data_IF_274034166198
#
_entry.id   IF_274034166198
#
_cell.length_a   1.000
_cell.length_b   1.000
_cell.length_c   1.000
_cell.angle_alpha   90.00
_cell.angle_beta   90.00
_cell.angle_gamma   90.00
#
_symmetry.space_group_name_H-M   'P 1'
#
loop_
_entity.id
_entity.type
_entity.pdbx_description
1 polymer ?
#
# COMPACT_ATOMS: atom_id res chain seq x y z
N UNK A 1 43.66 -12.01 6.23
CA UNK A 1 42.37 -10.94 5.68
C UNK A 1 41.31 -11.59 6.48
N UNK A 2 40.43 -10.53 7.25
CA UNK A 2 39.53 -10.91 8.22
C UNK A 2 38.88 -11.79 8.55
N UNK A 3 38.87 -12.69 9.92
CA UNK A 3 37.87 -12.64 10.30
C UNK A 3 36.27 -12.88 10.18
N UNK A 4 35.73 -13.92 10.46
CA UNK A 4 34.30 -14.54 10.81
C UNK A 4 33.36 -13.64 11.86
N UNK A 5 32.66 -13.32 12.16
CA UNK A 5 31.41 -12.93 13.41
C UNK A 5 30.45 -13.78 13.43
N UNK A 6 30.04 -15.08 13.99
CA UNK A 6 28.94 -15.69 13.95
C UNK A 6 27.73 -14.56 14.79
N UNK A 7 26.74 -14.13 14.25
CA UNK A 7 25.93 -13.77 15.39
C UNK A 7 24.55 -14.90 15.12
N UNK A 8 24.92 -15.94 16.12
CA UNK A 8 23.35 -16.09 17.31
C UNK A 8 22.12 -16.06 16.46
N UNK A 9 21.62 -17.39 16.38
CA UNK A 9 20.14 -17.50 16.48
C UNK A 9 19.15 -16.10 16.96
N UNK A 10 18.41 -15.50 15.91
CA UNK A 10 17.25 -15.09 16.43
C UNK A 10 16.03 -15.86 16.38
N UNK A 11 16.19 -16.82 17.27
CA UNK A 11 14.63 -18.05 17.34
C UNK A 11 14.69 -17.33 18.98
N UNK A 12 13.69 -16.63 19.23
CA UNK A 12 12.70 -16.03 20.29
C UNK A 12 12.47 -14.76 19.97
N UNK A 13 10.70 -14.01 19.97
CA UNK A 13 9.42 -14.73 20.35
C UNK A 13 8.41 -13.78 19.50
N UNK A 14 7.49 -14.35 18.50
CA UNK A 14 6.60 -13.63 18.48
C UNK A 14 5.54 -13.42 18.76
N UNK A 15 5.46 -13.40 20.13
CA UNK A 15 4.20 -13.74 20.93
C UNK A 15 3.56 -12.46 21.62
N UNK A 16 4.73 -10.98 21.35
CA UNK A 16 4.10 -9.78 21.10
C UNK A 16 3.05 -8.94 20.12
N UNK A 17 2.74 -10.18 19.25
CA UNK A 17 1.29 -10.33 18.29
C UNK A 17 0.41 -9.50 18.82
N UNK A 18 -0.29 -8.88 20.01
CA UNK A 18 -1.13 -8.84 20.34
C UNK A 18 -1.31 -7.04 20.09
N UNK A 19 -0.59 -6.17 20.68
CA UNK A 19 -0.67 -5.10 20.25
C UNK A 19 0.50 -4.19 19.81
N UNK A 20 1.02 -4.27 18.89
CA UNK A 20 1.63 -4.04 17.45
C UNK A 20 -0.08 -3.16 16.71
N UNK A 21 0.24 -1.63 17.71
CA UNK A 21 -1.16 -0.96 17.13
C UNK A 21 -0.66 -0.89 15.28
N UNK A 22 -1.45 -1.20 14.84
CA UNK A 22 -0.77 -1.77 13.17
C UNK A 22 -1.44 -0.31 12.89
N UNK A 23 0.24 0.51 12.65
CA UNK A 23 0.59 1.44 12.11
C UNK A 23 0.57 1.41 10.38
N UNK A 24 -0.68 1.43 10.17
CA UNK A 24 -0.66 1.18 8.74
C UNK A 24 -2.03 1.75 8.07
N UNK A 25 -1.99 2.74 7.01
CA UNK A 25 -2.63 3.21 6.19
C UNK A 25 -2.97 2.66 4.87
N UNK A 26 -4.23 2.74 5.04
CA UNK A 26 -5.02 2.76 3.90
C UNK A 26 -5.45 3.85 3.21
N UNK A 27 -4.48 4.33 1.98
CA UNK A 27 -5.42 5.20 0.35
C UNK A 27 -6.25 4.65 0.02
N UNK A 28 -7.29 5.37 -0.25
CA UNK A 28 -8.46 5.40 -1.41
C UNK A 28 -7.66 5.76 -2.67
N UNK A 29 -7.49 5.50 -3.67
CA UNK A 29 -7.05 5.62 -5.08
C UNK A 29 -8.20 5.67 -5.75
N UNK A 30 -7.91 7.48 -6.12
CA UNK A 30 -9.11 8.20 -6.95
C UNK A 30 -8.24 8.16 -8.17
N UNK A 31 -8.89 7.42 -9.51
CA UNK A 31 -8.69 7.64 -10.89
C UNK A 31 -10.25 7.45 -11.67
N UNK A 32 -9.73 7.81 -13.03
CA UNK A 32 -10.43 8.28 -14.40
C UNK A 32 -10.63 7.13 -15.03
N UNK A 33 -10.52 6.05 -14.89
CA UNK A 33 -10.71 4.24 -15.12
C UNK A 33 -9.18 4.45 -16.44
N UNK A 34 -8.40 5.24 -16.62
CA UNK A 34 -7.16 5.32 -17.09
C UNK A 34 -6.06 5.39 -16.38
N UNK A 35 -6.22 6.67 -15.65
CA UNK A 35 -4.99 7.25 -14.41
C UNK A 35 -5.62 7.24 -13.43
N UNK A 36 -4.36 7.40 -11.85
CA UNK A 36 -4.33 7.65 -11.02
C UNK A 36 -4.46 9.24 -11.42
N UNK A 37 -5.14 9.80 -9.73
CA UNK A 37 -5.34 11.55 -9.91
C UNK A 37 -3.99 11.16 -9.06
N UNK A 38 -3.52 13.06 -9.24
CA UNK A 38 -2.54 13.40 -8.66
C UNK A 38 -2.88 13.28 -6.86
N UNK A 39 -4.15 13.52 -6.49
CA UNK A 39 -4.10 13.54 -4.85
C UNK A 39 -4.29 12.79 -4.87
N UNK A 40 -4.20 11.66 -5.08
CA UNK A 40 -3.93 9.53 -4.41
C UNK A 40 -2.44 9.92 -4.03
N UNK A 41 -1.32 10.51 -5.16
CA UNK A 41 -0.19 10.21 -4.79
C UNK A 41 0.71 11.22 -3.80
N UNK A 42 -0.34 12.38 -3.72
CA UNK A 42 -0.11 12.91 -2.50
C UNK A 42 -0.33 12.46 -0.86
N UNK A 43 -1.63 11.90 -0.92
CA UNK A 43 -1.93 11.15 0.22
C UNK A 43 -0.72 9.66 0.19
N UNK A 44 -0.31 8.92 -0.65
CA UNK A 44 1.12 8.27 0.06
C UNK A 44 1.87 8.64 0.30
N UNK A 45 2.82 9.98 -0.03
CA UNK A 45 3.25 10.68 0.20
C UNK A 45 3.39 11.19 1.87
N UNK A 46 1.91 11.53 2.19
CA UNK A 46 1.61 11.67 3.35
C UNK A 46 1.66 10.36 4.19
N UNK A 47 0.98 9.50 3.39
CA UNK A 47 1.26 7.78 4.30
C UNK A 47 2.76 7.81 4.82
N UNK A 48 3.36 8.02 3.83
CA UNK A 48 4.92 7.61 3.91
C UNK A 48 5.67 8.39 5.09
N UNK A 49 5.07 9.35 5.61
CA UNK A 49 6.04 10.30 6.49
C UNK A 49 5.04 10.16 7.93
N UNK A 50 4.02 9.42 7.67
CA UNK A 50 3.11 8.58 8.95
C UNK A 50 4.12 7.34 9.30
N UNK A 51 4.37 6.56 8.27
CA UNK A 51 5.47 5.78 8.62
C UNK A 51 4.58 4.15 8.44
N UNK A 52 5.08 3.14 8.61
CA UNK A 52 4.34 1.69 8.97
C UNK A 52 4.15 1.46 7.43
N UNK A 53 2.63 0.27 7.28
CA UNK A 53 2.34 0.07 5.69
C UNK A 53 1.47 0.70 5.48
N UNK A 54 1.77 1.04 4.17
CA UNK A 54 0.57 1.52 3.16
C UNK A 54 0.13 0.81 1.95
N UNK A 55 -1.29 0.39 2.16
CA UNK A 55 -2.11 -0.30 1.79
C UNK A 55 -2.71 0.86 0.56
N UNK A 56 -3.10 0.63 -1.08
CA UNK A 56 -4.08 1.26 -1.89
C UNK A 56 -5.32 0.34 -2.23
N UNK A 57 -6.19 0.96 -1.77
CA UNK A 57 -7.71 0.56 -2.55
C UNK A 57 -7.65 0.99 -3.96
N UNK A 58 -7.97 0.16 -4.56
CA UNK A 58 -8.69 0.42 -5.62
C UNK A 58 -9.87 -0.19 -6.48
N UNK A 59 -10.92 1.02 -6.83
CA UNK A 59 -12.66 0.51 -6.60
C UNK A 59 -13.30 0.98 -7.74
N UNK A 60 -13.77 0.34 -8.51
CA UNK A 60 -14.21 0.70 -10.16
C UNK A 60 -14.25 -0.41 -11.00
N UNK A 61 -14.67 0.11 -11.92
CA UNK A 61 -14.75 -1.33 -12.93
C UNK A 61 -13.61 -0.88 -13.58
N UNK A 62 -12.68 -1.87 -14.42
CA UNK A 62 -11.72 -1.41 -15.76
C UNK A 62 -10.42 -1.14 -14.64
N UNK A 63 -10.27 -1.93 -13.62
CA UNK A 63 -8.92 -1.20 -12.86
C UNK A 63 -7.24 -1.41 -13.29
N UNK A 64 -7.58 -2.34 -14.54
CA UNK A 64 -6.03 -2.90 -14.94
C UNK A 64 -5.06 -1.42 -14.91
N UNK A 65 -5.36 -0.51 -15.39
CA UNK A 65 -4.01 0.23 -15.42
C UNK A 65 -3.72 1.40 -14.55
N UNK A 66 -4.51 1.57 -14.14
CA UNK A 66 -4.63 2.41 -12.28
C UNK A 66 -3.58 1.33 -11.20
N UNK A 67 -3.73 0.10 -11.81
CA UNK A 67 -3.41 -1.11 -10.57
C UNK A 67 -1.68 -0.67 -11.44
N UNK A 68 -1.54 -1.28 -12.79
CA UNK A 68 0.11 -0.53 -13.21
C UNK A 68 0.57 0.65 -12.46
N UNK A 69 -0.22 1.67 -12.31
CA UNK A 69 0.23 2.38 -12.06
C UNK A 69 0.65 2.73 -10.83
N UNK A 70 -0.04 2.32 -9.84
CA UNK A 70 0.27 1.86 -8.50
C UNK A 70 1.50 1.23 -8.09
N UNK A 71 1.15 -0.11 -8.64
CA UNK A 71 3.01 -0.63 -8.61
C UNK A 71 4.20 0.28 -8.68
N UNK A 72 4.42 1.13 -9.70
CA UNK A 72 5.31 1.79 -10.04
C UNK A 72 5.50 3.33 -8.84
N UNK A 73 4.46 3.00 -7.87
CA UNK A 73 4.50 4.43 -6.62
C UNK A 73 5.22 3.78 -5.43
N UNK A 74 6.34 4.65 -4.97
CA UNK A 74 7.74 4.13 -3.98
C UNK A 74 6.44 3.85 -2.54
N UNK A 75 6.89 3.05 -1.55
CA UNK A 75 6.20 3.00 -0.39
C UNK A 75 4.87 2.53 -0.23
N UNK A 76 4.21 1.78 -1.72
CA UNK A 76 3.48 1.21 -1.69
C UNK A 76 3.34 -0.69 -1.38
N UNK A 77 3.05 -0.97 0.04
CA UNK A 77 3.01 -2.02 -0.25
C UNK A 77 1.64 -3.50 -0.27
N UNK A 78 0.83 -2.91 -0.24
CA UNK A 78 -0.02 -3.81 -1.37
C UNK A 78 -0.92 -3.29 -2.12
N UNK A 79 -1.87 -3.18 -2.80
CA UNK A 79 -2.83 -3.02 -3.65
C UNK A 79 -4.05 -4.03 -3.18
N UNK A 80 -5.22 -3.67 -3.07
CA UNK A 80 -6.28 -4.26 -2.75
C UNK A 80 -7.31 -3.42 -4.68
N UNK A 81 -8.07 -4.53 -4.54
CA UNK A 81 -8.37 -4.27 -5.84
C UNK A 81 -10.06 -4.83 -5.86
N UNK A 82 -10.90 -3.83 -6.03
CA UNK A 82 -12.25 -4.18 -5.86
C UNK A 82 -12.93 -3.72 -7.48
N UNK A 83 -12.70 -4.29 -8.40
CA UNK A 83 -13.12 -4.37 -9.52
C UNK A 83 -14.97 -4.87 -9.89
N UNK A 84 -15.76 -3.97 -9.76
CA UNK A 84 -17.02 -4.25 -10.07
C UNK A 84 -17.86 -3.36 -10.50
N UNK A 85 -18.74 -2.76 -11.54
CA UNK A 85 -20.03 -2.12 -12.23
C UNK A 85 -20.40 -1.13 -10.88
N UNK A 86 -21.12 -1.72 -9.46
CA UNK A 86 -21.39 -1.35 -8.54
C UNK A 86 -20.50 -0.53 -7.92
N UNK A 87 -19.29 -0.20 -8.02
CA UNK A 87 -17.94 0.67 -7.84
C UNK A 87 -18.31 1.87 -8.31
N UNK A 88 -18.97 1.97 -9.75
CA UNK A 88 -18.51 3.42 -10.57
C UNK A 88 -19.05 4.45 -10.34
N UNK A 89 -18.41 5.56 -10.01
CA UNK A 89 -18.82 7.02 -9.57
C UNK A 89 -18.45 7.40 -7.85
N UNK A 90 -17.81 6.01 -7.21
CA UNK A 90 -17.00 5.85 -6.08
C UNK A 90 -15.66 6.55 -5.49
N UNK A 91 -15.09 6.05 -6.68
CA UNK A 91 -13.74 6.62 -6.71
C UNK A 91 -13.05 7.22 -7.76
N UNK A 92 -14.17 6.96 -8.74
CA UNK A 92 -14.33 7.13 -10.25
C UNK A 92 -14.61 8.40 -10.69
N UNK A 93 -13.56 9.67 -10.97
CA UNK A 93 -13.26 10.86 -10.94
C UNK A 93 -13.38 11.69 -12.17
#
# INVERSE_FOLDING_TARGET
>A
MFHIVSRSAQRLSSTASVFRRLNSTLVIAEHNNAQLTPITLNTITAAAKLGGDIACLVAGSKCASVVEELTKVGGVQKILVAENEVFNGFCQV
#
